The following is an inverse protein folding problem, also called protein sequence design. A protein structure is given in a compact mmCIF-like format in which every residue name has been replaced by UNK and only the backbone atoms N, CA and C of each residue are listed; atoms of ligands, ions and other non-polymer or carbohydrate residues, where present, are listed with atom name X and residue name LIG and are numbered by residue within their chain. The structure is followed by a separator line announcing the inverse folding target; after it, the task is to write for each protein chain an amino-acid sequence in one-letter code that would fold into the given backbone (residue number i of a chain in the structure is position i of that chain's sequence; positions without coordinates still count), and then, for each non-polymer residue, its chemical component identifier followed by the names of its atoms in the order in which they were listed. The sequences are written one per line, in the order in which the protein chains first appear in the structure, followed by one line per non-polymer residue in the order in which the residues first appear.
data_IF_610136570748
#
_entry.id   IF_610136570748
#
_cell.length_a   1.000
_cell.length_b   1.000
_cell.length_c   1.000
_cell.angle_alpha   90.00
_cell.angle_beta   90.00
_cell.angle_gamma   90.00
#
_symmetry.space_group_name_H-M   'P 1'
#
loop_
_entity.id
_entity.type
_entity.pdbx_description
1 polymer ?
#
# COMPACT_ATOMS: atom_id res chain seq x y z
N UNK A 1 0.56 -39.10 -22.98
CA UNK A 1 0.07 -37.74 -22.54
C UNK A 1 0.85 -38.00 -21.25
N UNK A 2 1.88 -36.71 -21.60
CA UNK A 2 2.89 -36.77 -19.90
C UNK A 2 1.78 -35.51 -19.24
N UNK A 3 2.20 -35.95 -17.84
CA UNK A 3 1.41 -35.06 -16.80
C UNK A 3 2.40 -33.91 -16.94
N UNK A 4 2.12 -32.98 -16.74
CA UNK A 4 2.61 -31.60 -16.47
C UNK A 4 2.37 -31.59 -14.68
N UNK A 5 3.77 -31.74 -14.28
CA UNK A 5 4.44 -31.28 -12.77
C UNK A 5 3.98 -29.68 -12.70
N UNK A 6 3.10 -29.53 -12.23
CA UNK A 6 2.60 -27.94 -11.62
C UNK A 6 3.74 -27.68 -10.10
N UNK A 7 4.69 -26.94 -10.70
CA UNK A 7 5.93 -26.74 -9.99
C UNK A 7 5.11 -25.56 -9.10
N UNK A 8 4.36 -25.76 -7.82
CA UNK A 8 4.47 -24.97 -6.91
C UNK A 8 5.11 -24.39 -6.52
N UNK A 9 6.24 -23.38 -6.66
CA UNK A 9 7.23 -22.79 -6.00
C UNK A 9 6.95 -22.17 -4.63
N UNK A 10 7.33 -23.07 -3.55
CA UNK A 10 7.33 -22.99 -2.33
C UNK A 10 7.02 -21.24 -1.89
N UNK A 11 6.33 -20.04 -1.44
CA UNK A 11 6.52 -18.78 -1.52
C UNK A 11 7.63 -19.39 -0.25
N UNK A 12 8.61 -18.30 -0.36
CA UNK A 12 9.40 -18.61 1.05
C UNK A 12 8.94 -18.02 2.00
N UNK A 13 9.17 -18.63 3.45
CA UNK A 13 8.57 -18.44 4.20
C UNK A 13 8.76 -16.82 4.93
N UNK A 14 7.64 -15.89 5.16
CA UNK A 14 7.60 -14.66 5.02
C UNK A 14 8.91 -14.42 6.57
N UNK A 15 10.47 -13.90 6.38
CA UNK A 15 11.10 -13.44 7.10
C UNK A 15 10.02 -12.65 7.93
N UNK A 16 9.42 -12.41 9.10
CA UNK A 16 9.09 -11.90 10.17
C UNK A 16 9.92 -10.81 10.52
N UNK A 17 9.63 -9.19 9.99
CA UNK A 17 10.43 -8.49 10.24
C UNK A 17 10.58 -8.10 11.76
N UNK A 18 12.16 -8.83 12.29
CA UNK A 18 11.68 -8.80 13.99
C UNK A 18 12.76 -7.67 14.14
N UNK A 19 12.43 -7.19 15.45
CA UNK A 19 13.14 -5.91 15.63
C UNK A 19 13.42 -4.99 14.33
N UNK A 20 12.34 -4.15 14.66
CA UNK A 20 12.36 -2.86 13.69
C UNK A 20 12.37 -1.10 14.01
N UNK A 21 13.27 -1.27 16.28
CA UNK A 21 13.67 -0.22 16.47
C UNK A 21 12.66 0.23 16.99
N UNK A 22 12.58 1.95 18.04
CA UNK A 22 11.67 2.84 17.75
C UNK A 22 11.54 3.68 16.56
N UNK A 23 10.78 3.92 16.02
CA UNK A 23 10.67 4.84 15.42
C UNK A 23 11.26 5.98 15.43
N UNK A 24 12.46 6.83 14.77
CA UNK A 24 12.97 8.04 14.69
C UNK A 24 12.25 9.52 14.78
N UNK A 25 12.28 9.76 16.21
CA UNK A 25 11.32 10.76 16.47
C UNK A 25 11.64 11.89 15.31
N UNK A 26 12.34 12.50 15.40
CA UNK A 26 12.73 13.29 13.93
C UNK A 26 11.94 13.64 12.52
N UNK A 27 11.64 12.42 12.44
CA UNK A 27 11.20 11.64 10.82
C UNK A 27 9.75 12.17 10.21
N UNK A 28 9.40 12.79 10.64
CA UNK A 28 8.10 13.50 10.25
C UNK A 28 7.10 14.19 10.94
N UNK A 29 6.04 14.61 10.66
CA UNK A 29 5.36 15.27 11.59
C UNK A 29 4.90 15.20 12.93
N UNK A 30 4.73 16.46 13.87
CA UNK A 30 4.32 16.29 15.03
C UNK A 30 3.27 14.91 15.19
N UNK A 31 3.21 13.90 15.97
CA UNK A 31 2.66 13.37 16.82
C UNK A 31 1.31 12.19 15.74
N UNK A 32 2.04 11.83 14.75
CA UNK A 32 2.00 10.72 14.49
C UNK A 32 2.42 9.66 15.09
N UNK A 33 1.93 9.19 16.43
CA UNK A 33 2.39 8.29 16.79
C UNK A 33 1.43 7.01 15.93
N UNK A 34 3.09 6.15 15.23
CA UNK A 34 2.37 4.57 14.72
C UNK A 34 1.63 4.20 15.05
N UNK A 35 1.41 3.59 16.86
CA UNK A 35 1.09 2.44 17.79
C UNK A 35 -0.06 3.45 18.36
N UNK A 36 -0.67 5.12 18.16
CA UNK A 36 -1.46 5.59 18.99
C UNK A 36 -3.01 5.71 17.83
N UNK A 37 -3.90 5.08 18.06
CA UNK A 37 -4.84 5.04 17.42
C UNK A 37 -5.94 6.40 16.79
N UNK A 38 -5.26 7.30 18.23
CA UNK A 38 -5.65 8.62 18.18
C UNK A 38 -4.73 9.79 18.17
N UNK A 39 -3.91 8.81 16.89
CA UNK A 39 -2.64 10.09 16.33
C UNK A 39 -3.28 10.96 15.41
N UNK A 40 -2.83 12.21 15.38
CA UNK A 40 -3.24 13.35 14.86
C UNK A 40 -3.74 13.22 13.44
N UNK A 41 -3.09 11.98 12.87
CA UNK A 41 -4.29 11.67 11.64
C UNK A 41 -4.72 10.27 12.33
N UNK A 42 -5.85 9.88 12.19
CA UNK A 42 -6.44 8.28 12.45
C UNK A 42 -6.55 7.91 10.73
N UNK A 43 -6.21 6.25 11.05
CA UNK A 43 -6.03 5.38 9.88
C UNK A 43 -7.33 5.69 8.68
N UNK A 44 -8.75 6.26 9.27
CA UNK A 44 -9.55 6.55 8.65
C UNK A 44 -9.18 7.59 7.79
N UNK A 45 -8.73 8.84 8.59
CA UNK A 45 -7.81 10.24 7.26
C UNK A 45 -7.18 9.62 6.34
N UNK A 46 -6.09 8.93 7.01
CA UNK A 46 -4.60 8.45 6.52
C UNK A 46 -5.45 7.50 5.11
N UNK A 47 -6.41 6.70 4.87
CA UNK A 47 -6.78 5.91 3.95
C UNK A 47 -7.69 7.05 3.13
N UNK A 48 -8.15 7.87 4.05
CA UNK A 48 -8.97 8.93 2.83
C UNK A 48 -8.20 9.50 1.91
N UNK A 49 -6.55 10.52 2.82
CA UNK A 49 -5.72 11.14 1.92
C UNK A 49 -5.42 9.77 0.77
N UNK A 50 -4.79 8.72 0.94
CA UNK A 50 -4.57 8.02 0.29
C UNK A 50 -5.14 7.73 -0.87
N UNK A 51 -6.40 7.76 -0.57
CA UNK A 51 -7.31 7.42 -2.30
C UNK A 51 -8.31 8.76 -2.62
N UNK A 52 -7.73 9.72 -1.83
CA UNK A 52 -7.68 11.36 -2.88
C UNK A 52 -6.52 11.41 -3.73
N UNK A 53 -6.97 10.71 -5.07
CA UNK A 53 -6.48 11.12 -6.34
C UNK A 53 -7.04 12.33 -6.65
N UNK A 54 -6.27 13.58 -7.04
CA UNK A 54 -6.70 14.68 -7.54
C UNK A 54 -6.99 14.27 -9.18
N UNK A 55 -7.45 15.28 -9.90
CA UNK A 55 -8.17 15.00 -11.12
C UNK A 55 -6.60 14.97 -12.04
N UNK A 56 -5.44 14.84 -11.51
CA UNK A 56 -4.55 15.26 -12.12
C UNK A 56 -3.21 14.15 -11.75
N UNK A 57 -4.21 12.70 -11.27
CA UNK A 57 -3.18 11.69 -10.51
C UNK A 57 -2.65 10.84 -11.84
N UNK A 58 -1.72 10.33 -11.76
CA UNK A 58 -0.37 10.37 -13.21
C UNK A 58 -1.45 8.85 -13.35
N UNK A 59 -1.91 9.31 -14.93
CA UNK A 59 -2.40 8.15 -15.85
C UNK A 59 -1.09 6.98 -15.56
N UNK A 60 -1.91 5.88 -15.38
CA UNK A 60 -0.66 4.57 -15.40
C UNK A 60 -0.36 4.34 -17.37
N UNK A 61 1.03 4.35 -17.03
CA UNK A 61 1.27 3.37 -18.30
C UNK A 61 1.42 1.97 -18.83
N UNK A 62 0.93 1.33 -19.87
CA UNK A 62 1.41 0.15 -19.76
C UNK A 62 2.98 0.15 -20.46
N UNK A 63 4.03 -1.05 -20.79
CA UNK A 63 4.66 -1.69 -21.69
C UNK A 63 5.09 -0.78 -22.99
N UNK A 64 3.83 -0.45 -23.70
CA UNK A 64 3.73 0.10 -24.90
C UNK A 64 3.33 1.79 -24.64
N UNK A 65 3.90 2.23 -23.61
CA UNK A 65 3.70 3.39 -23.37
C UNK A 65 2.18 4.01 -23.08
N UNK A 66 1.53 3.20 -23.29
CA UNK A 66 -0.19 3.62 -23.89
C UNK A 66 -0.71 4.29 -22.71
N UNK A 67 -1.46 4.96 -22.75
CA UNK A 67 -2.41 5.38 -21.38
C UNK A 67 -3.07 4.37 -21.35
N UNK A 68 -3.14 3.93 -19.83
CA UNK A 68 -4.46 3.34 -19.43
C UNK A 68 -5.40 4.59 -18.20
N UNK A 69 -6.66 4.29 -19.10
CA UNK A 69 -7.80 5.43 -18.50
C UNK A 69 -8.56 4.96 -17.50
N UNK A 70 -8.41 3.79 -16.88
CA UNK A 70 -9.18 2.95 -16.01
C UNK A 70 -8.12 2.46 -14.74
N UNK A 71 -7.09 3.44 -15.27
CA UNK A 71 -5.93 2.91 -13.87
C UNK A 71 -5.48 4.57 -13.11
N UNK A 72 -5.04 3.56 -12.04
CA UNK A 72 -4.81 5.25 -11.71
C UNK A 72 -2.98 4.89 -10.43
N UNK A 73 -1.70 5.88 -10.94
CA UNK A 73 -0.33 5.27 -10.70
C UNK A 73 -0.33 5.95 -9.29
N UNK A 74 -0.18 4.95 -8.38
CA UNK A 74 0.06 5.58 -7.11
C UNK A 74 1.68 5.41 -6.68
N UNK A 75 2.42 6.66 -6.17
CA UNK A 75 4.03 6.84 -6.40
C UNK A 75 4.00 6.83 -4.91
N UNK A 76 5.51 5.88 -4.40
CA UNK A 76 5.51 5.44 -3.50
C UNK A 76 5.96 7.04 -2.79
N UNK A 77 6.81 7.88 -3.21
CA UNK A 77 6.97 9.17 -2.86
C UNK A 77 6.00 9.97 -2.34
N UNK A 78 4.53 9.82 -2.87
CA UNK A 78 3.33 10.62 -2.59
C UNK A 78 2.87 9.84 -1.14
N UNK A 79 3.00 8.29 -0.72
CA UNK A 79 2.49 7.62 0.22
C UNK A 79 3.23 8.04 1.29
N UNK A 80 4.89 8.34 1.31
CA UNK A 80 5.70 8.60 2.46
C UNK A 80 4.92 9.76 2.63
N UNK A 81 5.03 11.32 1.35
CA UNK A 81 4.35 12.20 2.16
C UNK A 81 2.84 12.54 2.80
N UNK A 82 1.91 11.49 2.67
CA UNK A 82 0.62 10.99 3.41
C UNK A 82 0.83 10.53 4.38
N UNK A 83 1.60 9.28 4.82
CA UNK A 83 1.61 8.61 5.98
C UNK A 83 2.69 8.87 7.08
N UNK A 84 3.94 9.87 6.29
CA UNK A 84 4.98 10.09 7.10
C UNK A 84 5.93 8.94 6.73
N UNK A 85 7.23 9.09 6.38
CA UNK A 85 8.53 8.02 5.94
C UNK A 85 8.61 7.43 7.35
N UNK A 86 8.14 7.60 9.02
CA UNK A 86 8.41 6.76 10.24
C UNK A 86 7.87 5.61 10.10
N UNK A 87 6.84 5.51 9.66
CA UNK A 87 6.05 4.34 9.01
C UNK A 87 6.43 3.19 8.44
N UNK A 88 7.67 3.32 7.14
CA UNK A 88 8.87 2.70 6.86
C UNK A 88 9.67 2.02 6.74
N UNK A 89 10.41 1.42 6.68
CA UNK A 89 11.19 0.60 6.73
C UNK A 89 11.92 0.14 5.35
N UNK A 90 12.93 -0.11 5.32
CA UNK A 90 13.83 -0.16 4.14
C UNK A 90 13.88 -1.98 4.25
N UNK A 91 12.93 -2.39 3.53
CA UNK A 91 13.00 -4.34 3.06
C UNK A 91 13.99 -4.97 2.40
N UNK A 92 14.98 -5.23 2.56
CA UNK A 92 16.20 -5.65 2.15
C UNK A 92 15.39 -6.57 0.72
N UNK A 93 15.18 -7.32 1.24
CA UNK A 93 14.81 -8.72 0.12
C UNK A 93 14.04 -7.97 -1.06
N UNK A 94 13.67 -7.02 -0.96
CA UNK A 94 12.48 -5.98 -1.59
C UNK A 94 13.16 -5.12 -2.44
N UNK A 95 14.31 -4.92 -2.19
CA UNK A 95 14.61 -3.43 -2.51
C UNK A 95 13.97 -2.02 -2.03
N UNK A 96 12.70 -2.21 -1.42
CA UNK A 96 12.26 -1.28 -1.17
C UNK A 96 11.43 -1.08 -0.36
N UNK A 97 11.21 0.71 0.55
CA UNK A 97 11.05 0.78 2.04
C UNK A 97 8.93 -0.16 1.87
N UNK A 98 8.69 -0.59 3.18
CA UNK A 98 7.85 -1.51 3.67
C UNK A 98 7.04 -1.12 4.56
N UNK A 99 5.35 -0.95 4.95
CA UNK A 99 5.38 -0.63 6.00
C UNK A 99 5.98 -1.58 7.13
N UNK A 100 6.13 -0.72 8.61
CA UNK A 100 6.66 -1.09 9.60
C UNK A 100 4.88 -2.41 10.33
N UNK A 101 5.47 -3.21 11.06
CA UNK A 101 4.73 -4.05 12.08
C UNK A 101 4.14 -3.27 12.68
N UNK A 102 4.40 -2.41 13.57
CA UNK A 102 3.53 -1.71 14.53
C UNK A 102 3.22 0.04 13.90
N UNK A 103 2.79 -0.46 12.42
CA UNK A 103 1.77 0.75 11.67
C UNK A 103 0.49 0.48 11.95
N UNK A 104 -0.50 1.65 12.56
CA UNK A 104 -1.66 0.90 12.66
C UNK A 104 -1.97 0.67 11.28
N UNK A 105 -1.62 1.76 10.00
CA UNK A 105 -2.26 1.22 8.76
C UNK A 105 -2.33 -0.02 8.32
N UNK A 106 -0.95 -0.82 9.08
CA UNK A 106 -0.56 -2.60 8.37
C UNK A 106 -1.91 -3.50 9.35
N UNK A 107 -2.24 -2.79 10.65
CA UNK A 107 -3.17 -3.65 11.54
C UNK A 107 -5.10 -3.34 10.85
N UNK A 108 -5.16 -2.00 10.69
CA UNK A 108 -6.49 -1.51 10.22
C UNK A 108 -6.26 -1.06 9.02
N UNK A 109 -5.63 -1.16 7.97
CA UNK A 109 -5.86 -0.40 6.93
C UNK A 109 -7.02 -0.30 6.07
N UNK A 110 -7.02 -2.01 5.88
CA UNK A 110 -7.96 -2.89 4.94
C UNK A 110 -9.27 -2.47 5.86
N UNK A 111 -9.71 -2.53 7.24
CA UNK A 111 -10.88 -1.92 7.77
C UNK A 111 -11.25 -0.79 7.18
N UNK A 112 -10.87 0.22 7.32
CA UNK A 112 -10.63 1.36 6.84
C UNK A 112 -11.11 1.80 5.58
N UNK A 113 -11.03 0.59 4.58
CA UNK A 113 -11.20 0.47 3.24
C UNK A 113 -10.20 0.78 2.09
N UNK A 114 -9.00 0.52 2.63
CA UNK A 114 -7.25 0.32 2.08
C UNK A 114 -7.73 -0.70 1.06
N UNK A 115 -7.73 -0.69 -0.49
CA UNK A 115 -8.12 -1.97 -1.37
C UNK A 115 -6.83 -2.72 -0.93
N UNK A 116 -7.16 -4.11 -0.75
CA UNK A 116 -6.39 -5.25 -0.47
C UNK A 116 -4.75 -5.16 -1.40
N UNK A 117 -5.03 -4.65 -3.13
CA UNK A 117 -3.96 -4.80 -3.49
C UNK A 117 -2.94 -3.78 -2.83
N UNK A 118 -3.57 -2.81 -2.86
CA UNK A 118 -2.81 -1.54 -2.23
C UNK A 118 -2.09 -1.70 -0.93
N UNK A 119 -2.73 -2.27 0.36
CA UNK A 119 -2.29 -3.04 1.39
C UNK A 119 -1.37 -3.97 1.39
N UNK A 120 -1.43 -4.65 0.31
CA UNK A 120 -0.28 -5.69 0.11
C UNK A 120 1.00 -5.19 -0.22
N UNK A 121 1.00 -4.18 -1.16
CA UNK A 121 1.88 -3.65 -2.06
C UNK A 121 2.64 -3.06 -0.73
N UNK A 122 1.60 -1.85 0.25
CA UNK A 122 2.57 -1.26 1.52
C UNK A 122 3.00 -2.23 2.24
N UNK A 123 2.32 -3.22 2.54
CA UNK A 123 2.89 -4.16 3.31
C UNK A 123 4.08 -4.91 2.96
N UNK A 124 4.44 -5.08 1.59
CA UNK A 124 5.21 -5.73 1.07
C UNK A 124 4.97 -7.21 1.06
N UNK A 125 3.74 -7.48 1.04
CA UNK A 125 3.50 -8.96 -0.04
C UNK A 125 3.46 -9.03 -1.49
N UNK A 126 3.22 -10.03 -1.32
CA UNK A 126 3.18 -10.47 -3.21
C UNK A 126 1.78 -9.96 -3.50
N UNK A 127 2.36 -9.30 -4.53
CA UNK A 127 1.01 -8.51 -5.42
C UNK A 127 1.11 -9.08 -6.88
N UNK A 128 -0.04 -10.06 -7.23
CA UNK A 128 -0.47 -10.79 -8.77
C UNK A 128 0.25 -9.46 -9.51
N UNK A 129 1.11 -9.66 -10.36
CA UNK A 129 1.44 -8.95 -11.72
C UNK A 129 1.24 -9.37 -12.89
N UNK A 130 -0.14 -10.30 -12.89
CA UNK A 130 -0.27 -10.98 -14.02
C UNK A 130 -1.16 -9.43 -15.00
N UNK A 131 -1.61 -8.38 -14.29
CA UNK A 131 -2.45 -7.39 -14.94
C UNK A 131 -1.81 -5.87 -15.41
N UNK A 132 -1.12 -5.78 -14.48
CA UNK A 132 -0.72 -4.20 -13.98
C UNK A 132 0.42 -4.17 -13.63
N UNK A 133 1.55 -3.02 -14.07
CA UNK A 133 2.61 -2.38 -13.67
C UNK A 133 2.60 -2.20 -11.89
N UNK A 134 3.72 -3.35 -11.20
CA UNK A 134 4.18 -3.07 -10.29
C UNK A 134 5.65 -2.55 -10.15
N UNK A 135 5.87 -1.71 -9.42
CA UNK A 135 7.05 -1.37 -9.44
C UNK A 135 7.78 -1.47 -7.71
N UNK A 136 9.14 -1.18 -7.92
CA UNK A 136 9.77 -0.87 -6.66
C UNK A 136 8.86 0.74 -5.98
N UNK A 137 8.96 1.28 -6.79
CA UNK A 137 8.23 2.73 -6.09
C UNK A 137 6.94 3.14 -6.83
N UNK A 138 6.29 2.39 -7.53
CA UNK A 138 4.91 2.67 -7.93
C UNK A 138 3.95 1.54 -8.16
N UNK A 139 2.82 1.72 -7.34
CA UNK A 139 1.77 0.42 -7.91
C UNK A 139 0.39 1.14 -9.03
N UNK A 140 0.34 0.58 -10.01
CA UNK A 140 -1.03 0.62 -10.69
C UNK A 140 -2.43 0.10 -10.21
N UNK A 141 -3.18 0.95 -9.54
CA UNK A 141 -4.39 0.41 -9.13
C UNK A 141 -5.78 0.91 -10.39
N UNK A 142 -6.71 -0.34 -10.30
CA UNK A 142 -7.74 0.01 -11.23
C UNK A 142 -8.41 1.01 -10.80
N UNK A 143 -9.19 2.23 -11.12
CA UNK A 143 -9.74 3.37 -10.36
C UNK A 143 -10.88 2.75 -9.54
N UNK A 144 -11.55 1.52 -9.72
CA UNK A 144 -12.82 1.06 -9.42
C UNK A 144 -12.56 0.33 -8.18
N UNK A 145 -10.59 0.44 -7.46
CA UNK A 145 -10.58 -0.23 -6.22
C UNK A 145 -10.25 1.14 -5.77
N UNK A 146 -10.30 2.24 -6.39
CA UNK A 146 -10.25 3.69 -5.23
C UNK A 146 -11.47 4.27 -5.60
N UNK A 147 -12.39 4.24 -5.98
CA UNK A 147 -14.03 4.73 -5.89
C UNK A 147 -14.55 3.92 -4.47
N UNK A 148 -14.55 4.53 -3.33
CA UNK A 148 -14.90 4.11 -2.26
C UNK A 148 -16.57 4.27 -2.32
N UNK A 149 -16.80 2.66 -2.75
CA UNK A 149 -18.45 2.31 -2.42
C UNK A 149 -19.07 3.16 -1.19
N UNK A 150 -19.49 4.59 -1.47
CA UNK A 150 -19.93 5.18 -0.27
C UNK A 150 -21.04 4.07 -0.02
N UNK A 151 -21.33 2.92 0.66
CA UNK A 151 -22.04 2.32 1.46
C UNK A 151 -22.46 3.65 2.72
N UNK A 152 -23.90 4.16 2.42
CA UNK A 152 -24.31 4.53 2.98
C UNK A 152 -24.27 4.10 4.67
N UNK A 153 -24.24 4.40 5.82
CA UNK A 153 -24.64 3.82 7.47
C UNK A 153 -25.65 3.08 6.70
N UNK A 154 -25.54 1.64 7.34
CA UNK A 154 -26.85 0.54 7.18
C UNK A 154 -28.51 1.64 7.93
N UNK A 155 -29.06 1.74 7.11
CA UNK A 155 -30.31 2.02 7.67
C UNK A 155 -30.94 1.60 9.02
N UNK A 156 -30.93 2.45 10.29
CA UNK A 156 -31.03 2.08 11.57
C UNK A 156 -33.03 1.95 11.41
#
# INVERSE_FOLDING_TARGET
LPRHRCHYRASAPARTLTNQGDPDPNVGAFDDDIRNPLAHRTCAELVTLLMQFSHNSWRAKDKSDAVQHDHVLVRFYRVKQVISKKHFIMDQSKGRSVLRNDSNLRTHGLGYGLPRRYYDWLCGWAVDGREFGVGRDFLSLPIRDTVRTTVGPPDS
#
